data_IF_862194756726
#
_entry.id   IF_862194756726
#
_cell.length_a   1.000
_cell.length_b   1.000
_cell.length_c   1.000
_cell.angle_alpha   90.00
_cell.angle_beta   90.00
_cell.angle_gamma   90.00
#
_symmetry.space_group_name_H-M   'P 1'
#
loop_
_entity.id
_entity.type
_entity.pdbx_description
1 polymer ?
#
# COMPACT_ATOMS: atom_id res chain seq x y z
N UNK A 1 -60.16 21.79 -11.29
CA UNK A 1 -59.49 21.47 -10.88
C UNK A 1 -58.79 21.33 -11.12
N UNK A 2 -58.67 21.27 -11.10
CA UNK A 2 -57.60 20.63 -11.09
C UNK A 2 -56.50 20.48 -10.99
N UNK A 3 -56.47 19.88 -11.09
CA UNK A 3 -55.70 19.55 -11.29
C UNK A 3 -54.71 19.57 -10.40
N UNK A 4 -54.03 19.18 -10.40
CA UNK A 4 -53.34 19.22 -10.59
C UNK A 4 -52.68 18.66 -10.29
N UNK A 5 -52.57 18.21 -9.85
CA UNK A 5 -51.70 17.61 -10.36
C UNK A 5 -50.82 17.64 -10.05
N UNK A 6 -50.14 17.58 -10.02
CA UNK A 6 -49.67 17.03 -10.33
C UNK A 6 -48.74 16.87 -10.19
N UNK A 7 -48.81 16.85 -9.81
CA UNK A 7 -47.75 16.05 -10.25
C UNK A 7 -46.62 16.15 -9.45
N UNK A 8 -46.65 15.76 -9.77
CA UNK A 8 -45.61 15.41 -9.79
C UNK A 8 -44.80 15.53 -9.33
N UNK A 9 -44.96 15.39 -9.21
CA UNK A 9 -43.95 14.40 -9.32
C UNK A 9 -42.84 14.43 -9.20
N UNK A 10 -43.14 13.67 -9.41
CA UNK A 10 -41.91 14.44 -10.20
C UNK A 10 -41.24 13.76 -9.64
N UNK A 11 -40.98 13.70 -9.09
CA UNK A 11 -40.09 13.58 -8.89
C UNK A 11 -39.39 13.12 -8.80
N UNK A 12 -39.49 12.77 -8.84
CA UNK A 12 -38.45 12.44 -8.90
C UNK A 12 -37.51 11.59 -9.14
N UNK A 13 -37.81 11.58 -8.82
CA UNK A 13 -36.86 11.21 -9.40
C UNK A 13 -35.80 11.14 -9.21
N UNK A 14 -35.65 10.91 -8.79
CA UNK A 14 -35.16 11.03 -8.67
C UNK A 14 -33.43 10.29 -8.32
N UNK A 15 -34.00 10.60 -8.27
CA UNK A 15 -33.15 10.38 -9.00
C UNK A 15 -32.30 10.11 -8.31
N UNK A 16 -32.57 10.26 -8.74
CA UNK A 16 -31.25 9.42 -8.40
C UNK A 16 -30.72 9.07 -8.75
N UNK A 17 -31.11 8.64 -8.46
CA UNK A 17 -30.57 8.38 -8.62
C UNK A 17 -29.57 8.17 -8.78
N UNK A 18 -29.42 7.90 -9.15
CA UNK A 18 -28.63 7.68 -9.29
C UNK A 18 -27.97 7.81 -9.07
N UNK A 19 -27.64 7.89 -8.75
CA UNK A 19 -27.10 8.09 -8.64
C UNK A 19 -25.79 7.70 -7.84
N UNK A 20 -26.00 7.20 -8.21
CA UNK A 20 -25.31 6.71 -7.95
C UNK A 20 -24.40 5.82 -7.80
N UNK A 21 -24.66 5.70 -8.05
CA UNK A 21 -24.14 5.43 -7.73
C UNK A 21 -23.04 5.19 -8.51
N UNK A 22 -23.81 5.51 -8.66
CA UNK A 22 -22.88 5.32 -9.90
C UNK A 22 -21.67 5.04 -9.19
N UNK A 23 -21.30 5.77 -9.67
CA UNK A 23 -20.08 5.49 -8.84
C UNK A 23 -19.31 5.31 -8.99
N UNK A 24 -19.57 3.92 -8.04
CA UNK A 24 -19.07 3.63 -7.70
C UNK A 24 -18.71 2.97 -8.93
N UNK A 25 -19.01 2.23 -9.35
CA UNK A 25 -18.11 1.48 -10.00
C UNK A 25 -17.67 1.84 -11.32
N UNK A 26 -17.53 3.23 -11.17
CA UNK A 26 -16.20 3.33 -12.19
C UNK A 26 -14.90 2.99 -11.91
N UNK A 27 -14.69 3.20 -10.86
CA UNK A 27 -13.54 3.07 -10.26
C UNK A 27 -13.00 1.32 -11.09
N UNK A 28 -13.65 0.81 -10.91
CA UNK A 28 -13.24 -0.97 -11.04
C UNK A 28 -12.82 -1.11 -12.56
N UNK A 29 -13.02 -0.12 -13.36
CA UNK A 29 -12.67 -0.19 -14.64
C UNK A 29 -10.83 -0.23 -15.31
N UNK A 30 -10.30 0.33 -14.66
CA UNK A 30 -8.93 1.08 -14.95
C UNK A 30 -8.17 0.84 -13.23
N UNK A 31 -6.79 0.82 -13.83
CA UNK A 31 -5.88 0.33 -12.62
C UNK A 31 -5.70 -0.63 -12.05
N UNK A 32 -4.74 -0.96 -11.72
CA UNK A 32 -4.71 -2.42 -10.60
C UNK A 32 -4.76 -2.25 -9.43
N UNK A 33 -5.43 -2.95 -8.66
CA UNK A 33 -5.99 -3.32 -7.09
C UNK A 33 -4.57 -3.13 -6.33
N UNK A 34 -4.62 -2.36 -5.66
CA UNK A 34 -3.65 -2.38 -4.40
C UNK A 34 -3.83 -3.44 -3.31
N UNK A 35 -2.39 -4.35 -3.04
CA UNK A 35 -2.21 -4.86 -2.39
C UNK A 35 -0.87 -5.04 -1.88
N UNK A 36 -0.62 -5.07 -0.85
CA UNK A 36 0.83 -5.26 -0.02
C UNK A 36 0.72 -6.99 0.18
N UNK A 37 1.21 -7.80 -0.63
CA UNK A 37 1.62 -9.15 -0.08
C UNK A 37 2.14 -9.30 0.50
N UNK A 38 3.57 -8.96 0.77
CA UNK A 38 4.48 -9.47 1.54
C UNK A 38 6.26 -8.90 1.43
N UNK A 39 6.49 -8.50 2.62
CA UNK A 39 7.70 -8.05 2.64
C UNK A 39 8.55 -9.19 2.88
N UNK A 40 10.03 -9.14 2.05
CA UNK A 40 10.75 -10.13 2.17
C UNK A 40 12.34 -10.28 2.12
N UNK A 41 13.29 -10.44 3.54
CA UNK A 41 14.39 -10.14 3.24
C UNK A 41 15.24 -11.52 2.70
N UNK A 42 16.34 -10.94 1.51
CA UNK A 42 16.28 -12.46 0.98
C UNK A 42 17.43 -13.31 1.95
N UNK A 43 18.25 -12.29 3.37
CA UNK A 43 18.38 -13.68 3.82
C UNK A 43 18.01 -13.26 5.16
N UNK A 44 17.47 -14.15 5.47
CA UNK A 44 17.26 -14.36 7.50
C UNK A 44 18.13 -14.20 8.47
N UNK A 45 19.22 -14.78 7.70
CA UNK A 45 20.26 -14.52 9.01
C UNK A 45 21.80 -13.87 8.01
N UNK A 46 22.41 -12.72 8.70
CA UNK A 46 23.31 -11.99 7.60
C UNK A 46 24.74 -11.49 8.90
N UNK A 47 25.81 -11.41 8.07
CA UNK A 47 26.86 -11.06 8.65
C UNK A 47 26.76 -9.61 9.19
N UNK A 48 27.31 -9.31 9.98
CA UNK A 48 28.21 -7.80 10.63
C UNK A 48 28.68 -7.29 9.94
N UNK A 49 28.28 -6.10 8.84
CA UNK A 49 28.60 -5.26 7.79
C UNK A 49 28.28 -6.11 6.70
N UNK A 50 27.80 -6.79 6.60
CA UNK A 50 27.44 -7.14 5.14
C UNK A 50 25.79 -6.96 4.94
N UNK A 51 25.65 -6.35 3.68
CA UNK A 51 24.01 -6.48 3.27
C UNK A 51 23.22 -7.05 2.83
N UNK A 52 22.20 -7.18 2.87
CA UNK A 52 20.88 -7.93 2.11
C UNK A 52 20.16 -7.05 1.43
N UNK A 53 19.25 -7.89 0.77
CA UNK A 53 18.63 -7.43 0.10
C UNK A 53 17.22 -7.50 0.69
N UNK A 54 15.59 -6.26 0.86
CA UNK A 54 14.73 -6.55 1.42
C UNK A 54 13.83 -6.26 0.53
N UNK A 55 12.75 -7.15 -0.18
CA UNK A 55 11.80 -6.37 -1.30
C UNK A 55 10.50 -6.28 -0.84
N UNK A 56 9.42 -5.15 -1.02
CA UNK A 56 8.37 -5.21 -0.69
C UNK A 56 7.77 -5.90 -2.08
N UNK A 57 6.53 -6.78 -1.87
CA UNK A 57 6.14 -7.65 -3.03
C UNK A 57 4.82 -6.68 -2.75
N UNK A 58 4.09 -6.08 -3.71
CA UNK A 58 2.72 -5.15 -3.73
C UNK A 58 2.70 -4.76 -5.28
N UNK A 59 1.15 -4.41 -4.80
CA UNK A 59 0.69 -4.12 -6.62
C UNK A 59 -0.19 -3.09 -6.01
N UNK A 60 -0.30 -2.47 -7.50
CA UNK A 60 -1.31 -0.84 -7.47
C UNK A 60 -0.50 0.06 -8.60
N UNK A 61 -1.02 0.83 -8.29
CA UNK A 61 -0.91 2.07 -9.19
C UNK A 61 0.08 3.11 -8.30
N UNK A 62 0.95 3.84 -9.36
CA UNK A 62 1.50 4.55 -8.53
C UNK A 62 2.04 4.65 -7.07
N UNK A 63 3.04 3.54 -7.19
CA UNK A 63 3.55 2.62 -5.67
C UNK A 63 4.46 3.45 -4.73
N UNK A 64 4.19 4.25 -3.97
CA UNK A 64 6.24 4.70 -3.19
C UNK A 64 5.91 3.50 -2.15
N UNK A 65 7.15 3.49 -1.50
CA UNK A 65 7.63 2.96 -0.43
C UNK A 65 8.03 3.91 0.22
N UNK A 66 8.24 3.64 1.72
CA UNK A 66 8.50 4.49 2.76
C UNK A 66 9.33 3.44 4.22
N UNK A 67 10.49 3.76 3.81
CA UNK A 67 11.43 2.14 4.66
C UNK A 67 11.34 2.83 5.90
N UNK A 68 11.35 2.30 7.03
CA UNK A 68 12.23 2.13 8.48
C UNK A 68 12.28 1.63 9.50
N UNK A 69 13.56 1.85 9.69
CA UNK A 69 14.97 0.88 10.79
C UNK A 69 15.19 1.91 11.97
N UNK A 70 15.11 0.95 12.89
CA UNK A 70 15.62 1.35 14.19
C UNK A 70 17.01 1.25 14.22
N UNK A 71 17.60 0.41 13.08
CA UNK A 71 19.86 0.30 13.25
C UNK A 71 19.56 -0.06 12.41
N UNK A 72 20.71 0.40 11.77
CA UNK A 72 21.46 -0.09 10.42
C UNK A 72 20.81 1.23 9.48
N UNK A 73 21.43 0.73 8.23
CA UNK A 73 21.29 1.45 6.93
C UNK A 73 20.86 0.83 6.29
N UNK A 74 20.03 1.77 5.30
CA UNK A 74 18.77 1.50 4.01
C UNK A 74 19.59 2.15 2.97
N UNK A 75 19.87 1.59 1.89
CA UNK A 75 20.32 2.25 0.54
C UNK A 75 18.74 1.92 -0.41
N UNK A 76 18.65 2.74 -0.89
CA UNK A 76 17.53 2.48 -1.86
C UNK A 76 15.94 3.53 -1.27
N UNK A 77 15.17 3.47 -2.28
CA UNK A 77 13.83 3.92 -2.13
C UNK A 77 12.87 3.17 -2.76
N UNK A 78 12.96 2.26 -3.14
CA UNK A 78 11.87 1.81 -4.43
C UNK A 78 11.75 0.38 -3.75
N UNK A 79 10.56 -0.82 -4.52
CA UNK A 79 10.77 -1.78 -3.82
C UNK A 79 11.71 -2.59 -3.05
N UNK A 80 12.49 -2.50 -3.56
CA UNK A 80 13.76 -3.22 -3.05
C UNK A 80 14.64 -2.36 -2.59
N UNK A 81 15.08 -2.57 -1.54
CA UNK A 81 16.19 -1.99 -0.97
C UNK A 81 17.45 -2.83 -0.31
N UNK A 82 18.81 -2.24 -0.06
CA UNK A 82 19.62 -2.88 0.81
C UNK A 82 19.83 -2.45 2.34
N UNK A 83 19.64 -3.27 2.99
CA UNK A 83 20.36 -2.81 4.67
C UNK A 83 21.16 -3.65 5.10
N UNK A 84 21.94 -3.09 6.28
CA UNK A 84 22.93 -3.37 6.93
C UNK A 84 23.07 -3.17 7.98
N UNK A 85 23.72 -3.69 8.65
CA UNK A 85 23.75 -3.32 10.28
C UNK A 85 25.11 -3.41 11.28
N UNK A 86 25.79 -2.86 12.16
CA UNK A 86 27.14 -3.16 12.39
C UNK A 86 27.48 -3.87 13.74
N UNK A 87 26.39 -4.30 14.27
CA UNK A 87 26.12 -5.43 15.60
C UNK A 87 25.22 -6.33 15.25
N UNK A 88 25.72 -7.36 16.13
CA UNK A 88 24.77 -8.24 16.42
C UNK A 88 23.62 -8.09 17.14
N UNK A 89 22.22 -8.63 16.66
CA UNK A 89 20.95 -8.79 17.31
C UNK A 89 19.86 -9.27 15.89
N UNK A 90 18.70 -9.25 16.55
CA UNK A 90 17.61 -9.52 15.57
C UNK A 90 16.90 -8.14 15.77
N UNK A 91 16.58 -7.60 14.01
CA UNK A 91 16.58 -6.39 13.74
C UNK A 91 14.77 -6.38 12.80
N UNK A 92 14.28 -5.31 13.01
CA UNK A 92 12.82 -5.37 12.23
C UNK A 92 13.36 -4.49 11.37
N UNK A 93 12.87 -4.83 9.79
CA UNK A 93 12.78 -4.10 8.71
C UNK A 93 11.24 -3.62 8.39
N UNK A 94 10.19 -2.18 8.50
CA UNK A 94 9.74 -1.64 8.24
C UNK A 94 9.37 -1.32 6.95
N UNK A 95 8.58 -1.31 5.99
CA UNK A 95 8.00 -1.01 4.71
C UNK A 95 6.12 -0.09 4.66
N UNK A 96 6.39 0.57 4.97
CA UNK A 96 4.98 1.61 4.28
C UNK A 96 4.82 1.33 2.95
N UNK A 97 3.86 0.67 1.86
CA UNK A 97 3.57 1.11 0.56
C UNK A 97 2.11 1.44 0.42
N UNK A 98 2.07 3.27 -0.43
CA UNK A 98 0.97 3.57 -0.59
C UNK A 98 1.02 3.95 -2.29
N UNK A 99 -0.83 3.57 -2.76
CA UNK A 99 -0.27 3.83 -4.34
C UNK A 99 -1.14 5.35 -4.11
N UNK A 100 -1.17 5.74 -5.25
CA UNK A 100 -1.31 7.11 -5.79
C UNK A 100 -3.06 7.51 -5.71
N UNK A 101 -3.71 6.38 -4.82
CA UNK A 101 -4.90 6.90 -4.72
C UNK A 101 -5.04 6.97 -3.08
N UNK A 102 -4.09 6.63 -2.59
CA UNK A 102 -3.59 6.70 -0.80
C UNK A 102 -3.88 5.78 -0.39
N UNK A 103 -4.12 4.73 -0.65
CA UNK A 103 -4.42 2.96 -0.11
C UNK A 103 -2.70 3.02 0.65
N UNK A 104 -2.66 2.39 1.47
CA UNK A 104 -1.86 2.30 2.71
C UNK A 104 -1.41 1.13 3.22
N UNK A 105 -0.52 0.31 3.15
CA UNK A 105 -0.73 -0.66 3.91
C UNK A 105 1.07 -0.98 4.37
N UNK A 106 1.38 -1.72 5.87
CA UNK A 106 2.69 -1.55 6.43
C UNK A 106 2.72 -3.11 7.00
N UNK A 107 3.88 -3.80 6.57
CA UNK A 107 4.06 -4.86 6.87
C UNK A 107 5.81 -4.85 7.68
N UNK A 108 6.56 -5.86 8.39
CA UNK A 108 7.58 -6.11 8.85
C UNK A 108 8.26 -7.20 8.55
N UNK A 109 9.40 -7.11 8.57
CA UNK A 109 10.39 -8.38 8.63
C UNK A 109 11.40 -8.19 9.79
N UNK A 110 12.00 -9.87 9.76
CA UNK A 110 13.20 -9.71 10.75
C UNK A 110 13.84 -9.83 10.22
N UNK A 111 15.60 -9.57 10.48
CA UNK A 111 16.69 -10.46 9.74
C UNK A 111 17.77 -9.81 11.54
N UNK A 112 18.41 -11.21 11.62
CA UNK A 112 19.36 -11.72 12.34
C UNK A 112 20.79 -11.39 11.92
N UNK A 113 21.16 -10.52 12.21
CA UNK A 113 23.15 -10.16 12.33
C UNK A 113 23.48 -10.98 13.06
N UNK A 114 24.64 -11.60 12.65
CA UNK A 114 25.70 -12.37 13.66
C UNK A 114 26.76 -12.47 12.61
N UNK A 115 28.08 -12.72 13.67
CA UNK A 115 29.55 -12.44 13.60
C UNK A 115 29.95 -13.50 12.57
#
# INVERSE_FOLDING_TARGET
MKNIFFLLSILVLFSVSACKKSSTSADNGTGTAFKFSNLVAKDSVVKVNYETSITALATGDGLTYKWTVLYGTISGSGATVTWSVCHEDKFSITCQVTDKYNHTDTKQVYVRAKN
#
